data_IF_526000676962
#
_entry.id   IF_526000676962
#
_cell.length_a   1.000
_cell.length_b   1.000
_cell.length_c   1.000
_cell.angle_alpha   90.00
_cell.angle_beta   90.00
_cell.angle_gamma   90.00
#
_symmetry.space_group_name_H-M   'P 1'
#
loop_
_entity.id
_entity.type
_entity.pdbx_description
1 polymer ?
#
# COMPACT_ATOMS: atom_id res chain seq x y z
N UNK A 1 -0.83 -4.53 28.25
CA UNK A 1 -1.94 -5.15 28.24
C UNK A 1 -2.96 -3.56 28.33
N UNK A 2 -2.95 -3.68 27.15
CA UNK A 2 -4.02 -2.44 27.11
C UNK A 2 -5.52 -3.18 27.45
N UNK A 3 -5.83 -2.93 27.81
CA UNK A 3 -7.04 -3.66 28.35
C UNK A 3 -8.51 -2.72 27.85
N UNK A 4 -9.11 -3.21 27.08
CA UNK A 4 -10.39 -2.91 26.71
C UNK A 4 -11.37 -2.95 28.16
N UNK A 5 -11.99 -1.85 28.62
CA UNK A 5 -12.77 -1.61 29.21
C UNK A 5 -14.12 -2.52 29.11
N UNK A 6 -14.83 -2.83 30.28
CA UNK A 6 -16.02 -3.93 30.11
C UNK A 6 -16.87 -3.29 29.76
N UNK A 7 -17.28 -2.00 29.50
CA UNK A 7 -18.24 -1.37 28.77
C UNK A 7 -18.10 -1.71 26.83
N UNK A 8 -16.42 -1.82 26.80
CA UNK A 8 -16.11 -2.01 25.13
C UNK A 8 -16.69 -3.63 25.41
N UNK A 9 -15.82 -4.35 26.27
CA UNK A 9 -16.58 -6.07 26.04
C UNK A 9 -18.21 -6.19 25.93
N UNK A 10 -18.99 -5.67 27.20
CA UNK A 10 -20.49 -5.40 26.49
C UNK A 10 -20.75 -5.53 24.87
N UNK A 11 -20.23 -4.29 24.54
CA UNK A 11 -20.61 -3.34 23.12
C UNK A 11 -20.02 -4.67 22.23
N UNK A 12 -19.42 -5.55 22.35
CA UNK A 12 -18.76 -6.73 20.87
C UNK A 12 -19.43 -7.36 20.98
N UNK A 13 -20.34 -8.14 22.67
CA UNK A 13 -21.11 -9.22 22.26
C UNK A 13 -22.63 -8.86 22.25
N UNK A 14 -23.45 -7.46 22.70
CA UNK A 14 -24.81 -7.33 23.25
C UNK A 14 -25.16 -6.92 21.90
N UNK A 15 -24.47 -5.69 21.03
CA UNK A 15 -24.50 -4.95 20.37
C UNK A 15 -24.18 -4.88 18.58
N UNK A 16 -24.44 -5.40 17.87
CA UNK A 16 -23.88 -5.31 16.32
C UNK A 16 -24.26 -4.11 16.09
N UNK A 17 -23.93 -2.85 15.65
CA UNK A 17 -22.86 -2.80 14.72
C UNK A 17 -21.65 -2.44 15.84
N UNK A 18 -20.49 -2.84 15.83
CA UNK A 18 -19.07 -2.19 16.84
C UNK A 18 -19.20 -0.54 16.38
N UNK A 19 -18.92 0.01 17.29
CA UNK A 19 -18.65 1.48 17.21
C UNK A 19 -17.76 1.78 16.43
N UNK A 20 -17.69 2.63 15.33
CA UNK A 20 -16.30 2.64 14.56
C UNK A 20 -14.56 2.75 15.17
N UNK A 21 -14.83 3.54 16.55
CA UNK A 21 -13.93 3.64 17.10
C UNK A 21 -13.30 2.25 17.86
N UNK A 22 -14.24 1.41 18.28
CA UNK A 22 -13.50 -0.18 18.82
C UNK A 22 -13.01 -1.07 17.03
N UNK A 23 -13.95 -0.72 16.02
CA UNK A 23 -13.54 -1.48 15.01
C UNK A 23 -11.84 -0.50 14.77
N UNK A 24 -11.89 0.21 14.57
CA UNK A 24 -10.47 1.10 14.31
C UNK A 24 -9.71 0.38 15.27
N UNK A 25 -9.51 0.55 16.43
CA UNK A 25 -8.68 -0.24 17.76
C UNK A 25 -8.19 -1.00 17.54
N UNK A 26 -9.19 -2.11 16.53
CA UNK A 26 -8.72 -3.44 16.47
C UNK A 26 -8.07 -3.68 14.94
N UNK A 27 -8.74 -3.06 13.90
CA UNK A 27 -7.91 -2.86 12.67
C UNK A 27 -6.39 -2.32 12.88
N UNK A 28 -6.19 -1.66 13.38
CA UNK A 28 -5.00 -0.50 13.34
C UNK A 28 -4.25 -1.01 14.92
N UNK A 29 -3.50 -1.55 14.14
CA UNK A 29 -1.88 -1.85 15.48
C UNK A 29 -0.62 -0.95 15.53
N UNK A 30 -0.59 0.53 15.53
CA UNK A 30 0.68 0.90 14.80
C UNK A 30 1.65 0.52 15.92
N UNK A 31 3.24 0.38 15.63
CA UNK A 31 3.86 -0.29 16.34
C UNK A 31 4.55 1.21 17.21
N UNK A 32 5.55 0.82 18.42
CA UNK A 32 6.39 1.73 18.49
C UNK A 32 7.37 2.20 17.58
N UNK A 33 7.27 3.82 17.79
CA UNK A 33 8.20 4.21 15.94
C UNK A 33 9.67 3.52 16.34
N UNK A 34 9.70 3.09 15.06
CA UNK A 34 11.13 2.53 15.04
C UNK A 34 11.95 3.79 14.43
N UNK A 35 11.47 4.82 13.78
CA UNK A 35 12.59 5.77 13.24
C UNK A 35 12.04 6.81 14.25
N UNK A 36 13.41 8.01 13.47
CA UNK A 36 12.42 9.84 13.76
C UNK A 36 13.52 10.65 12.34
N UNK A 37 13.10 11.30 12.40
CA UNK A 37 13.37 12.66 11.71
C UNK A 37 14.72 13.69 12.19
N UNK A 38 15.45 14.05 11.55
CA UNK A 38 16.46 14.31 12.46
C UNK A 38 16.53 16.24 12.53
N UNK A 39 15.97 16.72 11.58
CA UNK A 39 15.17 18.02 11.34
C UNK A 39 13.93 17.84 11.23
N UNK A 40 13.27 18.29 12.07
CA UNK A 40 11.14 18.08 12.10
C UNK A 40 11.14 19.46 10.69
N UNK A 41 11.64 20.12 10.88
CA UNK A 41 10.94 21.13 10.11
C UNK A 41 12.03 21.68 8.89
N UNK A 42 12.94 20.50 8.71
CA UNK A 42 13.62 20.76 7.71
C UNK A 42 12.81 20.69 5.76
N UNK A 43 12.38 21.20 4.56
CA UNK A 43 11.82 20.27 3.93
C UNK A 43 12.10 18.77 3.47
N UNK A 44 13.28 18.28 3.76
CA UNK A 44 13.83 17.28 3.90
C UNK A 44 14.66 16.74 4.93
N UNK A 45 14.44 15.58 5.29
CA UNK A 45 14.92 15.08 5.99
C UNK A 45 15.88 13.97 6.38
N UNK A 46 16.86 13.31 6.67
CA UNK A 46 17.58 12.04 6.94
C UNK A 46 16.47 11.39 7.91
N UNK A 47 16.87 9.95 7.79
CA UNK A 47 15.91 9.23 8.64
C UNK A 47 16.74 8.70 9.66
N UNK A 48 16.93 8.67 11.06
CA UNK A 48 17.25 8.20 12.06
C UNK A 48 16.58 6.65 11.94
N UNK A 49 17.52 5.92 12.21
CA UNK A 49 16.64 4.17 12.90
C UNK A 49 17.42 3.85 14.37
N UNK A 50 16.14 3.00 14.53
CA UNK A 50 16.78 2.66 15.72
C UNK A 50 16.80 1.07 15.68
N UNK A 51 17.28 0.10 16.61
CA UNK A 51 17.98 -0.91 16.48
C UNK A 51 16.59 -2.10 15.52
N UNK A 52 15.55 -1.69 16.72
CA UNK A 52 14.44 -2.24 15.70
C UNK A 52 14.02 -2.55 14.79
N UNK A 53 14.34 -1.02 13.84
CA UNK A 53 14.17 -0.83 12.43
C UNK A 53 14.90 -2.56 11.74
N UNK A 54 15.67 -3.22 12.52
CA UNK A 54 16.54 -4.04 11.86
C UNK A 54 17.13 -3.54 10.19
N UNK A 55 17.75 -2.59 10.30
CA UNK A 55 18.52 -1.88 8.93
C UNK A 55 19.65 -2.96 8.71
N UNK A 56 18.98 -3.63 7.60
CA UNK A 56 19.96 -4.50 6.81
C UNK A 56 21.21 -4.01 6.24
N UNK A 57 21.69 -2.74 5.35
CA UNK A 57 22.40 -2.09 4.71
C UNK A 57 22.85 -1.23 5.53
N UNK A 58 24.50 -0.80 4.56
CA UNK A 58 25.23 0.16 4.96
C UNK A 58 24.71 1.37 5.20
N UNK A 59 25.33 2.28 6.58
CA UNK A 59 25.07 4.05 6.75
C UNK A 59 25.13 4.58 5.52
N UNK A 60 26.10 4.35 4.13
CA UNK A 60 26.19 4.57 3.01
C UNK A 60 24.92 5.19 2.27
N UNK A 61 24.08 3.64 2.17
CA UNK A 61 22.92 3.14 1.70
C UNK A 61 21.95 3.98 1.88
N UNK A 62 21.69 4.23 3.55
CA UNK A 62 20.70 4.88 4.07
C UNK A 62 20.70 6.30 3.20
N UNK A 63 21.69 6.95 2.63
CA UNK A 63 21.84 8.45 1.82
C UNK A 63 20.82 8.42 0.97
N UNK A 64 20.17 7.09 0.45
CA UNK A 64 19.44 7.03 -0.28
C UNK A 64 17.95 6.91 -0.01
N UNK A 65 18.00 7.74 0.90
CA UNK A 65 16.19 7.48 1.93
C UNK A 65 16.19 8.98 2.32
N UNK A 66 15.24 9.38 1.39
CA UNK A 66 14.62 10.67 2.16
C UNK A 66 13.38 10.93 3.07
N UNK A 67 13.45 11.39 3.94
CA UNK A 67 12.76 11.58 5.21
C UNK A 67 11.86 12.88 4.80
N UNK A 68 10.63 13.02 4.53
CA UNK A 68 9.99 14.17 4.68
C UNK A 68 8.32 14.73 5.54
N UNK A 69 8.12 15.05 5.62
CA UNK A 69 6.54 15.35 6.52
C UNK A 69 5.65 15.77 5.01
N UNK A 70 4.35 15.52 5.03
CA UNK A 70 3.24 15.70 3.95
C UNK A 70 1.83 16.41 5.13
N UNK A 71 1.68 17.52 4.73
CA UNK A 71 -0.03 17.24 5.39
C UNK A 71 -0.83 16.78 4.65
N UNK A 72 -2.03 16.10 4.91
CA UNK A 72 -3.55 15.95 4.40
C UNK A 72 -4.44 16.42 5.05
N UNK A 73 -5.62 16.49 3.98
CA UNK A 73 -6.63 17.26 3.66
C UNK A 73 -7.22 17.26 5.10
N UNK A 74 -7.04 16.67 6.40
CA UNK A 74 -7.88 16.18 7.30
C UNK A 74 -6.71 16.91 8.81
N UNK A 75 -5.58 17.46 8.42
CA UNK A 75 -5.06 18.50 8.79
C UNK A 75 -3.86 17.74 9.81
N UNK A 76 -3.69 16.32 10.00
CA UNK A 76 -2.70 15.55 10.64
C UNK A 76 -1.24 15.96 9.70
N UNK A 77 -0.62 15.50 10.01
CA UNK A 77 0.82 15.62 9.79
C UNK A 77 1.18 14.44 9.63
N UNK A 78 1.42 13.62 8.58
CA UNK A 78 2.12 12.05 7.77
C UNK A 78 3.88 12.02 7.65
N UNK A 79 4.50 11.49 8.29
CA UNK A 79 5.63 11.16 7.42
C UNK A 79 5.56 10.16 6.28
N UNK A 80 6.70 10.70 5.31
CA UNK A 80 6.68 9.74 4.05
C UNK A 80 8.40 9.91 3.91
N UNK A 81 8.42 8.37 2.85
CA UNK A 81 9.76 7.88 2.65
C UNK A 81 10.18 7.93 1.36
N UNK A 82 10.94 8.72 0.74
CA UNK A 82 11.34 8.23 -0.35
C UNK A 82 12.66 7.87 -0.83
N UNK A 83 12.78 6.45 -0.63
CA UNK A 83 13.98 5.55 -1.64
C UNK A 83 14.52 5.74 -2.87
N UNK A 84 15.83 5.93 -2.90
CA UNK A 84 16.27 6.03 -4.81
C UNK A 84 16.68 4.51 -4.57
N UNK A 85 16.35 3.88 -5.31
CA UNK A 85 17.01 2.56 -5.32
C UNK A 85 17.41 2.26 -6.49
N UNK A 86 17.73 2.49 -7.00
CA UNK A 86 18.33 2.91 -8.66
C UNK A 86 18.55 4.35 -9.38
N UNK A 87 19.09 4.65 -9.95
CA UNK A 87 20.27 5.64 -10.72
C UNK A 87 19.14 5.94 -11.79
N UNK A 88 18.44 4.65 -12.82
CA UNK A 88 17.92 4.68 -13.84
C UNK A 88 16.53 4.38 -13.80
N UNK A 89 15.67 4.38 -12.31
CA UNK A 89 14.77 4.23 -12.19
C UNK A 89 13.19 4.51 -12.79
N UNK A 90 13.05 3.77 -14.02
CA UNK A 90 11.74 4.07 -14.77
C UNK A 90 10.69 4.90 -14.02
N UNK A 91 10.48 3.54 -13.31
CA UNK A 91 9.02 3.48 -12.19
C UNK A 91 9.40 4.34 -11.16
N UNK A 92 8.09 4.73 -10.22
CA UNK A 92 8.22 4.82 -8.86
C UNK A 92 6.93 4.31 -8.05
N UNK A 93 7.24 2.96 -7.02
CA UNK A 93 6.23 2.69 -6.32
C UNK A 93 5.76 3.81 -5.43
N UNK A 94 3.96 3.47 -5.18
CA UNK A 94 3.40 4.44 -4.05
C UNK A 94 3.08 3.26 -3.07
N UNK A 95 3.89 2.98 -2.41
CA UNK A 95 3.38 1.74 -1.37
C UNK A 95 3.10 2.22 -0.10
N UNK A 96 1.82 1.56 0.26
CA UNK A 96 0.92 1.21 1.15
C UNK A 96 1.35 0.27 2.02
N UNK A 97 2.15 0.39 3.02
CA UNK A 97 2.23 -0.99 4.05
C UNK A 97 1.60 -1.48 4.30
N UNK A 98 1.61 -2.83 5.47
CA UNK A 98 0.82 -3.18 6.06
C UNK A 98 0.40 -2.50 7.41
N UNK A 99 -0.45 -3.32 8.28
CA UNK A 99 -0.64 -3.18 9.43
C UNK A 99 0.18 -4.04 10.27
N UNK A 100 0.73 -3.00 11.48
CA UNK A 100 1.53 -3.50 12.95
C UNK A 100 3.24 -3.27 12.45
N UNK A 101 3.57 -2.61 11.37
CA UNK A 101 4.70 -1.97 10.60
C UNK A 101 4.81 -0.12 10.57
N UNK A 102 5.91 0.38 10.41
CA UNK A 102 6.02 1.77 10.21
C UNK A 102 7.20 1.65 9.38
N UNK A 103 6.98 2.87 9.14
CA UNK A 103 8.50 3.24 7.87
C UNK A 103 9.79 2.87 8.35
N UNK A 104 10.29 2.47 9.45
CA UNK A 104 11.83 2.27 9.86
C UNK A 104 11.63 0.80 9.31
N UNK A 105 10.91 0.11 9.61
CA UNK A 105 10.96 -1.37 9.90
C UNK A 105 11.08 -1.34 8.31
N UNK A 106 10.21 -1.24 7.50
CA UNK A 106 10.06 -1.25 5.77
C UNK A 106 11.36 -0.44 5.06
N UNK A 107 11.87 -0.02 6.03
CA UNK A 107 13.07 0.80 4.92
C UNK A 107 14.07 -0.30 4.58
N UNK A 108 14.63 -1.02 5.20
CA UNK A 108 15.04 -2.73 4.28
C UNK A 108 14.73 -2.92 3.30
N UNK A 109 13.32 -3.56 3.41
CA UNK A 109 12.69 -4.13 2.76
C UNK A 109 12.40 -3.13 1.34
N UNK A 110 12.00 -1.56 1.82
CA UNK A 110 12.10 -1.22 -0.04
C UNK A 110 13.36 -0.89 -0.72
N UNK A 111 14.21 -0.53 0.21
CA UNK A 111 15.41 -0.80 -0.53
C UNK A 111 15.87 -1.87 -1.73
N UNK A 112 15.59 -2.97 -0.77
CA UNK A 112 16.03 -4.29 -1.39
C UNK A 112 15.06 -4.20 -2.72
N UNK A 113 13.30 -4.47 -2.28
CA UNK A 113 12.36 -4.64 -3.12
C UNK A 113 12.93 -3.86 -4.44
N UNK A 114 13.43 -2.54 -4.31
CA UNK A 114 13.06 -1.68 -5.31
C UNK A 114 14.81 -1.62 -6.54
N UNK A 115 16.00 -1.93 -5.43
CA UNK A 115 16.94 -2.13 -6.14
C UNK A 115 16.49 -3.73 -7.09
N UNK A 116 16.14 -4.52 -6.58
CA UNK A 116 15.93 -5.84 -7.12
C UNK A 116 14.82 -6.14 -8.72
N UNK A 117 13.90 -4.93 -8.27
CA UNK A 117 12.86 -4.62 -9.99
C UNK A 117 13.22 -3.25 -10.56
N UNK A 118 14.02 -2.55 -10.13
CA UNK A 118 14.67 -1.69 -10.66
C UNK A 118 13.59 0.11 -10.18
N UNK A 119 12.91 -0.41 -9.53
CA UNK A 119 11.94 0.99 -9.03
C UNK A 119 12.53 1.65 -8.03
N UNK A 120 12.32 3.07 -7.82
CA UNK A 120 12.22 3.90 -6.60
C UNK A 120 10.79 3.76 -5.38
N UNK A 121 11.26 3.27 -4.51
CA UNK A 121 10.09 3.51 -3.69
C UNK A 121 9.83 5.21 -3.24
N UNK A 122 8.80 5.26 -3.15
CA UNK A 122 7.61 6.38 -2.04
C UNK A 122 6.69 5.61 -1.10
N UNK A 123 6.93 5.65 0.14
CA UNK A 123 6.16 5.06 1.27
C UNK A 123 5.75 6.26 1.85
N UNK A 124 4.46 5.87 2.98
CA UNK A 124 3.91 6.85 3.69
C UNK A 124 3.36 6.19 5.02
N UNK A 125 3.74 6.80 6.45
CA UNK A 125 3.00 5.74 7.56
C UNK A 125 1.47 6.35 7.88
N UNK A 126 0.69 5.70 8.10
CA UNK A 126 -0.73 6.19 8.10
C UNK A 126 -0.58 7.21 9.48
N UNK A 127 -1.95 7.80 9.54
CA UNK A 127 -2.35 9.07 10.40
C UNK A 127 -2.03 8.61 12.03
N UNK A 128 -1.02 8.07 12.53
CA UNK A 128 -1.25 7.67 13.88
C UNK A 128 -0.24 6.98 13.86
N UNK A 129 0.62 6.61 12.91
CA UNK A 129 1.35 5.47 12.66
C UNK A 129 2.74 6.12 12.67
N UNK A 130 4.17 5.49 13.29
CA UNK A 130 5.52 5.77 13.45
C UNK A 130 5.35 7.32 13.58
N UNK A 131 6.46 8.16 13.51
CA UNK A 131 6.05 9.73 13.74
C UNK A 131 5.10 10.79 13.14
N UNK A 132 4.08 10.29 12.43
CA UNK A 132 3.02 10.63 12.38
C UNK A 132 1.74 10.96 13.04
N UNK A 133 1.59 12.36 13.57
CA UNK A 133 0.74 12.57 13.73
C UNK A 133 -0.88 12.41 13.89
N UNK A 134 -2.19 12.44 14.80
CA UNK A 134 -3.67 11.88 14.38
C UNK A 134 -3.37 10.55 14.90
N UNK A 135 -4.62 10.20 14.68
CA UNK A 135 -5.09 9.27 14.92
C UNK A 135 -5.49 7.78 13.61
N UNK A 136 -5.40 6.70 13.83
CA UNK A 136 -5.76 5.92 12.46
C UNK A 136 -7.83 5.55 12.37
N UNK A 137 -7.55 5.87 11.49
CA UNK A 137 -9.50 5.68 11.05
C UNK A 137 -9.26 5.52 9.53
N UNK A 138 -10.08 5.41 8.63
CA UNK A 138 -10.46 5.04 7.28
C UNK A 138 -10.44 6.14 6.37
N UNK A 139 -10.90 7.21 7.19
CA UNK A 139 -11.23 8.54 6.74
C UNK A 139 -9.81 9.34 6.80
N UNK A 140 -8.72 9.13 7.44
CA UNK A 140 -7.57 9.39 7.64
C UNK A 140 -6.58 8.58 6.75
N UNK A 141 -7.24 7.03 6.19
CA UNK A 141 -6.29 5.89 5.67
C UNK A 141 -6.43 6.70 4.04
N UNK A 142 -7.66 7.31 3.89
CA UNK A 142 -7.67 7.91 2.16
C UNK A 142 -7.16 9.12 2.02
N UNK A 143 -7.00 10.14 2.98
CA UNK A 143 -6.64 11.31 3.31
C UNK A 143 -5.14 11.24 3.27
N UNK A 144 -4.50 10.57 3.58
CA UNK A 144 -2.81 10.07 4.11
C UNK A 144 -2.73 9.32 2.69
N UNK A 145 -2.99 8.98 1.66
CA UNK A 145 -2.58 8.81 0.65
C UNK A 145 -2.82 9.60 -0.62
N UNK A 146 -3.43 10.40 -0.56
CA UNK A 146 -3.86 11.65 -0.91
C UNK A 146 -3.30 12.30 -0.91
N UNK A 147 -2.45 12.82 0.16
CA UNK A 147 -1.27 13.79 0.37
C UNK A 147 0.30 13.34 0.17
N UNK A 148 -0.01 11.75 0.23
CA UNK A 148 1.26 10.82 -0.58
C UNK A 148 1.33 10.89 -2.40
N UNK A 149 0.69 10.91 -2.56
CA UNK A 149 -0.33 10.67 -4.00
C UNK A 149 0.43 12.64 -4.43
N UNK A 150 -0.20 13.06 -3.95
CA UNK A 150 0.27 15.09 -4.17
C UNK A 150 1.61 14.77 -4.08
N UNK A 151 2.32 14.35 -2.73
CA UNK A 151 3.88 14.92 -2.79
C UNK A 151 4.82 14.42 -3.58
N UNK A 152 4.39 12.96 -4.40
CA UNK A 152 4.22 12.16 -5.61
C UNK A 152 4.29 13.39 -6.86
N UNK A 153 3.14 13.38 -6.89
CA UNK A 153 2.53 14.56 -8.18
C UNK A 153 3.42 15.51 -8.34
N UNK A 154 3.82 16.28 -7.40
CA UNK A 154 4.02 18.08 -7.27
C UNK A 154 5.91 18.51 -6.70
N UNK A 155 5.69 17.00 -5.76
CA UNK A 155 7.23 17.86 -5.20
C UNK A 155 8.43 16.71 -6.06
N UNK A 156 8.16 15.78 -6.65
CA UNK A 156 9.50 15.12 -7.37
C UNK A 156 8.67 15.09 -8.66
N UNK A 157 7.47 14.98 -9.31
CA UNK A 157 7.24 15.84 -10.88
C UNK A 157 6.88 14.31 -11.22
N UNK A 158 6.54 13.34 -10.39
CA UNK A 158 6.60 12.12 -10.82
C UNK A 158 5.12 11.90 -11.78
N UNK A 159 5.19 11.70 -12.93
CA UNK A 159 3.85 11.60 -13.93
C UNK A 159 2.67 10.30 -13.74
N UNK A 160 1.68 10.22 -13.54
CA UNK A 160 0.33 8.96 -13.08
C UNK A 160 1.10 7.25 -13.74
N UNK A 161 1.53 7.65 -15.42
CA UNK A 161 1.90 6.51 -16.00
C UNK A 161 3.57 5.68 -15.67
N UNK A 162 3.80 6.54 -14.50
CA UNK A 162 5.22 5.96 -13.93
C UNK A 162 5.04 5.80 -12.73
N UNK A 163 3.90 5.87 -12.27
CA UNK A 163 3.63 5.59 -10.75
C UNK A 163 2.64 4.16 -10.44
N UNK A 164 3.38 3.51 -9.69
CA UNK A 164 2.92 2.15 -9.68
C UNK A 164 2.30 1.68 -8.11
N UNK A 165 0.84 2.14 -8.19
CA UNK A 165 0.56 1.67 -6.86
C UNK A 165 0.42 0.38 -6.39
N UNK A 166 1.03 0.22 -4.83
CA UNK A 166 1.46 -0.92 -4.24
C UNK A 166 0.92 -0.84 -2.76
N UNK A 167 -0.25 -1.71 -2.66
CA UNK A 167 -0.64 -1.74 -1.69
C UNK A 167 -0.33 -3.62 -0.33
N UNK A 168 0.05 -3.15 0.95
CA UNK A 168 -0.38 -4.43 1.21
C UNK A 168 -0.78 -5.06 2.38
N UNK A 169 -1.71 -6.20 2.06
CA UNK A 169 -2.68 -6.41 3.64
C UNK A 169 -3.96 -4.85 3.64
N UNK A 170 -3.90 -4.77 4.38
CA UNK A 170 -4.65 -3.34 4.85
C UNK A 170 -4.27 -1.93 3.90
N UNK A 171 -2.67 -1.95 3.48
CA UNK A 171 -2.44 -0.92 2.68
C UNK A 171 -3.51 -0.97 1.56
N UNK A 172 -3.76 -2.22 0.88
CA UNK A 172 -5.19 -2.46 -0.05
C UNK A 172 -5.52 -1.49 -0.43
N UNK A 173 -6.29 -1.48 1.10
CA UNK A 173 -7.60 -0.41 1.08
C UNK A 173 -7.23 0.87 0.81
N UNK A 174 -6.34 1.54 1.20
CA UNK A 174 -6.04 2.93 0.42
C UNK A 174 -5.54 3.26 -0.88
N UNK A 175 -4.81 1.92 -1.39
CA UNK A 175 -4.46 1.62 -2.96
C UNK A 175 -5.59 1.58 -3.45
N UNK A 176 -6.60 0.85 -3.91
CA UNK A 176 -7.86 0.42 -4.17
C UNK A 176 -8.58 2.13 -4.61
N UNK A 177 -8.75 2.34 -3.55
CA UNK A 177 -9.51 3.89 -3.17
C UNK A 177 -9.15 4.95 -4.15
N UNK A 178 -7.03 5.05 -4.35
CA UNK A 178 -6.88 6.17 -4.94
C UNK A 178 -6.83 5.52 -6.42
N UNK A 179 -7.28 4.10 -6.70
CA UNK A 179 -6.98 3.69 -7.95
C UNK A 179 -8.07 3.41 -8.72
N UNK A 180 -9.27 3.94 -8.13
CA UNK A 180 -10.37 4.05 -8.45
C UNK A 180 -10.29 5.35 -9.09
N UNK A 181 -10.25 6.68 -8.76
CA UNK A 181 -9.93 7.94 -9.29
C UNK A 181 -9.31 8.50 -9.96
N UNK A 182 -8.02 7.71 -10.05
CA UNK A 182 -6.82 7.72 -10.86
C UNK A 182 -6.31 6.55 -12.04
N UNK A 183 -5.85 6.98 -13.23
CA UNK A 183 -5.46 6.03 -13.81
C UNK A 183 -3.83 6.23 -13.43
N UNK A 184 -2.93 5.17 -13.34
CA UNK A 184 -1.82 5.08 -13.15
C UNK A 184 -1.11 3.76 -14.00
N UNK A 185 0.64 3.66 -13.98
CA UNK A 185 0.92 2.51 -14.63
C UNK A 185 0.71 1.13 -14.65
N UNK A 186 0.80 0.66 -13.09
CA UNK A 186 -0.11 -0.20 -12.66
C UNK A 186 -0.35 0.23 -11.27
N UNK A 187 -0.82 -0.92 -10.57
CA UNK A 187 -2.08 -1.48 -9.22
C UNK A 187 -1.49 -2.92 -8.82
N UNK A 188 -0.90 -3.01 -8.22
CA UNK A 188 -0.44 -3.99 -7.11
C UNK A 188 -0.84 -4.22 -5.95
N UNK A 189 -1.85 -5.17 -5.71
CA UNK A 189 -2.49 -5.58 -4.62
C UNK A 189 -2.27 -7.31 -3.65
N UNK A 190 -1.36 -7.05 -2.80
CA UNK A 190 -0.77 -8.00 -2.08
C UNK A 190 -2.01 -8.31 -0.92
N UNK A 191 -2.32 -9.58 -0.72
CA UNK A 191 -2.89 -10.14 -0.02
C UNK A 191 -4.08 -9.12 0.48
N UNK A 192 -4.80 -8.51 -0.72
CA UNK A 192 -6.10 -7.87 -0.73
C UNK A 192 -7.07 -7.93 0.32
N UNK A 193 -8.10 -7.34 0.79
CA UNK A 193 -9.32 -7.70 1.73
C UNK A 193 -10.36 -6.85 0.95
N UNK A 194 -11.35 -7.42 0.80
CA UNK A 194 -12.75 -7.27 0.22
C UNK A 194 -13.60 -6.39 0.80
N UNK A 195 -13.60 -6.57 2.17
CA UNK A 195 -13.99 -5.33 3.13
C UNK A 195 -14.22 -5.84 4.54
N UNK A 196 -13.69 -5.17 5.49
CA UNK A 196 -13.61 -5.43 6.95
C UNK A 196 -14.44 -6.71 7.48
N UNK A 197 -15.70 -6.37 7.36
CA UNK A 197 -16.34 -7.20 7.78
C UNK A 197 -16.65 -8.91 6.90
N UNK A 198 -16.28 -8.92 6.16
CA UNK A 198 -15.78 -10.01 5.59
C UNK A 198 -14.56 -10.77 6.11
N UNK A 199 -13.23 -9.98 6.26
CA UNK A 199 -12.65 -10.20 7.47
C UNK A 199 -13.10 -11.35 8.31
N UNK A 200 -13.53 -10.10 9.53
CA UNK A 200 -14.11 -10.93 10.65
C UNK A 200 -15.38 -11.93 10.62
N UNK A 201 -16.15 -11.76 9.51
CA UNK A 201 -17.34 -12.62 9.07
C UNK A 201 -17.08 -13.30 8.00
N UNK A 202 -16.15 -14.04 7.17
CA UNK A 202 -16.09 -14.79 6.02
C UNK A 202 -17.48 -14.92 4.99
N UNK A 203 -18.43 -15.68 5.41
CA UNK A 203 -20.12 -15.76 5.44
C UNK A 203 -20.62 -14.62 4.59
N UNK A 204 -20.17 -13.30 4.89
CA UNK A 204 -20.49 -12.23 4.44
C UNK A 204 -20.71 -11.84 3.23
N UNK A 205 -22.47 -11.66 2.50
CA UNK A 205 -22.36 -11.82 0.97
C UNK A 205 -22.45 -10.22 0.87
N UNK A 206 -22.66 -9.30 1.27
CA UNK A 206 -23.75 -7.99 1.20
C UNK A 206 -22.78 -7.03 2.15
N UNK A 207 -22.12 -6.05 1.08
CA UNK A 207 -21.69 -4.46 2.15
C UNK A 207 -22.68 -3.75 2.55
N UNK A 208 -22.52 -3.79 3.94
CA UNK A 208 -23.05 -3.06 4.53
C UNK A 208 -22.98 -1.94 4.98
N UNK A 209 -23.94 -1.01 5.11
CA UNK A 209 -23.56 0.92 4.91
C UNK A 209 -22.92 1.18 6.11
N UNK A 210 -22.03 -0.27 7.31
CA UNK A 210 -21.41 0.00 8.79
C UNK A 210 -19.69 -0.89 8.55
N UNK A 211 -20.32 -1.33 7.07
CA UNK A 211 -18.84 -2.26 6.73
C UNK A 211 -17.32 -1.46 6.32
N UNK A 212 -16.71 -1.63 7.22
CA UNK A 212 -15.12 -0.57 6.84
C UNK A 212 -14.36 -1.32 5.80
N UNK A 213 -13.92 -0.09 4.93
CA UNK A 213 -13.30 -0.61 3.73
C UNK A 213 -14.08 -1.36 2.78
N UNK A 214 -14.72 -1.04 2.19
CA UNK A 214 -15.33 -1.77 1.11
C UNK A 214 -14.80 -2.15 -0.15
N UNK A 215 -13.68 -2.41 -0.59
CA UNK A 215 -12.67 -2.69 -1.53
C UNK A 215 -13.28 -3.04 -2.64
N UNK A 216 -14.06 -4.16 -2.49
CA UNK A 216 -14.78 -4.79 -3.20
C UNK A 216 -15.93 -3.86 -4.07
N UNK A 217 -16.13 -2.95 -3.40
CA UNK A 217 -17.60 -2.18 -4.63
C UNK A 217 -16.54 -0.91 -4.90
N UNK A 218 -15.22 -0.31 -4.78
CA UNK A 218 -14.13 0.18 -5.40
C UNK A 218 -13.49 -0.24 -6.22
N UNK A 219 -13.38 -1.38 -6.59
CA UNK A 219 -12.62 -2.26 -7.26
C UNK A 219 -13.11 -2.42 -9.21
N UNK A 220 -14.09 -2.66 -9.37
CA UNK A 220 -14.56 -2.19 -10.49
C UNK A 220 -14.33 -0.77 -11.17
N UNK A 221 -13.68 0.12 -10.09
CA UNK A 221 -13.80 1.59 -11.03
C UNK A 221 -12.31 1.13 -11.51
N UNK A 222 -11.55 0.78 -10.98
CA UNK A 222 -9.84 0.46 -11.46
C UNK A 222 -9.68 0.41 -13.04
N UNK A 223 -9.04 1.28 -13.09
CA UNK A 223 -9.00 1.25 -15.27
C UNK A 223 -7.17 0.92 -14.90
N UNK A 224 -6.53 1.14 -13.95
CA UNK A 224 -5.64 0.74 -14.65
C UNK A 224 -5.25 -1.23 -14.60
N UNK A 225 -3.87 -1.49 -14.91
CA UNK A 225 -3.78 -2.68 -14.92
C UNK A 225 -3.53 -3.29 -13.62
N UNK A 226 -4.50 -4.31 -13.18
CA UNK A 226 -3.82 -4.63 -12.10
C UNK A 226 -3.81 -6.26 -11.35
N UNK A 227 -2.38 -6.10 -10.93
CA UNK A 227 -2.25 -7.65 -10.56
C UNK A 227 -2.06 -7.74 -8.91
N UNK A 228 -2.94 -9.05 -8.54
CA UNK A 228 -3.48 -9.68 -7.45
C UNK A 228 -1.81 -10.44 -6.96
N UNK A 229 -1.31 -10.49 -5.92
CA UNK A 229 -0.88 -11.32 -5.38
C UNK A 229 -1.42 -11.88 -4.14
N UNK A 230 -1.28 -13.41 -3.72
CA UNK A 230 -2.07 -13.53 -2.83
C UNK A 230 -1.46 -15.27 -2.40
N UNK A 231 -0.90 -15.35 -1.27
CA UNK A 231 -0.68 -16.84 0.00
C UNK A 231 -2.03 -17.79 -0.10
N UNK A 232 -2.22 -18.99 -0.66
CA UNK A 232 -3.02 -19.68 -0.63
C UNK A 232 -3.11 -20.08 0.83
N UNK A 233 -2.70 -20.05 1.44
CA UNK A 233 -2.53 -20.67 3.10
C UNK A 233 -2.98 -19.11 4.13
N UNK A 234 -3.14 -17.93 3.30
CA UNK A 234 -3.15 -16.86 4.43
C UNK A 234 -4.71 -16.94 5.54
N UNK A 235 -4.03 -17.49 6.93
CA UNK A 235 -5.41 -17.57 8.07
C UNK A 235 -5.49 -15.99 7.79
N UNK A 236 -5.06 -15.10 7.59
CA UNK A 236 -4.88 -13.90 7.89
C UNK A 236 -6.35 -13.16 7.55
N UNK A 237 -6.09 -12.70 5.76
CA UNK A 237 -7.05 -12.50 5.08
C UNK A 237 -7.33 -13.74 4.08
N UNK A 238 -8.66 -14.35 4.02
CA UNK A 238 -8.53 -15.65 3.36
C UNK A 238 -8.02 -15.52 1.78
N UNK A 239 -7.85 -16.67 1.32
CA UNK A 239 -7.00 -16.23 -0.41
C UNK A 239 -8.68 -16.05 -0.80
N UNK A 240 -9.96 -16.73 -0.46
CA UNK A 240 -11.25 -16.42 -1.97
C UNK A 240 -11.22 -14.40 -1.30
N UNK A 241 -10.27 -13.74 -0.95
CA UNK A 241 -10.78 -12.15 -1.04
C UNK A 241 -10.22 -11.93 -1.94
N UNK A 242 -8.59 -12.43 -1.94
CA UNK A 242 -7.31 -12.11 -3.47
C UNK A 242 -8.51 -12.40 -4.46
N UNK A 243 -9.09 -13.63 -4.69
CA UNK A 243 -9.63 -13.97 -5.80
C UNK A 243 -11.12 -13.37 -6.13
N UNK A 244 -11.78 -13.05 -5.17
CA UNK A 244 -12.93 -11.88 -5.61
C UNK A 244 -12.35 -10.22 -5.97
N UNK A 245 -11.41 -9.95 -5.20
CA UNK A 245 -10.99 -8.57 -6.15
C UNK A 245 -10.52 -9.17 -7.66
N UNK A 246 -10.06 -10.06 -7.45
CA UNK A 246 -9.20 -10.11 -9.21
C UNK A 246 -10.48 -10.71 -10.13
N UNK A 247 -11.59 -11.23 -9.48
CA UNK A 247 -13.11 -11.23 -10.83
C UNK A 247 -13.45 -10.08 -11.07
N UNK A 248 -13.48 -9.44 -10.33
CA UNK A 248 -14.08 -8.03 -10.18
C UNK A 248 -13.10 -6.69 -10.66
N UNK A 249 -11.80 -7.03 -11.08
CA UNK A 249 -11.15 -6.40 -11.73
C UNK A 249 -11.58 -6.14 -13.06
N UNK A 250 -11.61 -4.57 -13.94
CA UNK A 250 -11.64 -4.68 -14.95
C UNK A 250 -10.40 -4.80 -16.01
N UNK A 251 -9.40 -4.85 -15.26
CA UNK A 251 -7.86 -4.94 -16.71
C UNK A 251 -7.08 -5.83 -15.27
N UNK A 252 -7.05 -6.98 -15.11
CA UNK A 252 -6.74 -7.72 -14.16
C UNK A 252 -5.96 -8.58 -15.27
N UNK A 253 -4.60 -8.62 -14.64
CA UNK A 253 -3.48 -9.87 -15.53
C UNK A 253 -3.34 -10.91 -14.45
N UNK A 254 -2.27 -11.58 -14.66
CA UNK A 254 -2.47 -12.99 -14.54
C UNK A 254 -1.84 -12.72 -13.16
N UNK A 255 -3.08 -13.49 -12.30
CA UNK A 255 -2.63 -13.04 -10.54
C UNK A 255 -1.29 -13.92 -10.00
N UNK A 256 -0.59 -13.85 -8.97
CA UNK A 256 0.60 -14.60 -8.64
C UNK A 256 -0.13 -15.63 -7.51
N UNK A 257 -1.11 -16.64 -6.97
CA UNK A 257 -1.29 -17.38 -6.50
C UNK A 257 -0.19 -18.23 -5.80
N UNK A 258 0.28 -18.03 -4.47
CA UNK A 258 1.51 -19.04 -4.12
C UNK A 258 1.36 -20.08 -3.19
N UNK A 259 1.73 -21.16 -3.49
CA UNK A 259 1.16 -22.15 -2.60
C UNK A 259 2.07 -22.25 -1.62
N UNK A 260 1.88 -23.02 -0.55
CA UNK A 260 2.05 -22.94 0.50
C UNK A 260 2.79 -21.45 1.52
N UNK A 261 2.62 -20.42 0.84
CA UNK A 261 2.63 -19.09 1.54
C UNK A 261 0.93 -18.67 1.97
N UNK A 262 1.46 -18.07 3.56
CA UNK A 262 0.71 -17.28 4.43
C UNK A 262 0.65 -16.24 3.94
N UNK A 263 0.31 -15.49 5.17
CA UNK A 263 -0.30 -13.70 5.35
C UNK A 263 1.14 -13.00 5.21
N UNK A 264 1.74 -13.61 5.86
CA UNK A 264 3.39 -12.48 6.16
C UNK A 264 4.85 -13.24 5.07
N UNK A 265 4.36 -14.21 4.57
CA UNK A 265 5.80 -15.13 4.42
C UNK A 265 5.96 -15.00 3.26
N UNK A 266 4.67 -14.29 2.30
CA UNK A 266 5.17 -14.55 0.64
C UNK A 266 6.28 -13.82 -0.74
N UNK A 267 6.90 -12.60 0.24
CA UNK A 267 7.82 -11.87 0.19
C UNK A 267 9.31 -12.97 0.42
N UNK A 268 8.89 -14.49 0.56
CA UNK A 268 10.27 -15.00 1.23
C UNK A 268 10.33 -16.26 0.07
N UNK A 269 9.15 -16.23 -0.78
CA UNK A 269 9.02 -17.08 -1.93
C UNK A 269 9.52 -16.70 -3.25
N UNK A 270 10.36 -17.45 -4.15
CA UNK A 270 11.43 -16.81 -5.31
C UNK A 270 10.09 -16.47 -5.90
N UNK A 271 8.91 -16.74 -6.29
CA UNK A 271 8.21 -16.42 -7.26
C UNK A 271 7.48 -14.61 -7.14
N UNK A 272 7.67 -14.38 -5.99
CA UNK A 272 7.16 -12.90 -5.77
C UNK A 272 8.17 -11.79 -6.73
N UNK A 273 9.01 -12.26 -6.48
CA UNK A 273 10.10 -11.16 -7.07
C UNK A 273 10.36 -11.52 -8.34
N UNK A 274 10.39 -12.51 -9.14
CA UNK A 274 10.03 -13.59 -10.58
C UNK A 274 8.90 -12.27 -10.94
N UNK A 275 7.64 -12.32 -10.64
CA UNK A 275 6.59 -12.13 -11.04
C UNK A 275 6.80 -10.88 -11.24
N UNK A 276 6.81 -9.46 -9.83
CA UNK A 276 7.21 -8.34 -10.09
C UNK A 276 8.13 -7.90 -11.05
N UNK A 277 9.21 -8.62 -11.16
CA UNK A 277 10.14 -8.37 -12.52
C UNK A 277 9.89 -8.18 -13.75
N UNK A 278 8.62 -9.78 -13.73
CA UNK A 278 8.42 -9.45 -14.96
C UNK A 278 7.47 -8.64 -15.46
N UNK A 279 6.59 -7.83 -14.33
CA UNK A 279 5.84 -7.24 -14.59
C UNK A 279 6.09 -5.49 -14.72
N UNK A 280 7.02 -4.79 -14.24
CA UNK A 280 7.72 -3.73 -14.37
C UNK A 280 8.14 -3.97 -16.22
N UNK A 281 8.82 -4.87 -16.32
CA UNK A 281 8.51 -5.02 -18.03
C UNK A 281 7.39 -5.54 -18.87
N UNK A 282 6.41 -6.19 -18.34
CA UNK A 282 5.08 -5.75 -19.37
C UNK A 282 4.60 -4.53 -19.08
N UNK A 283 4.28 -3.58 -17.96
CA UNK A 283 3.89 -2.45 -17.64
C UNK A 283 5.00 -1.85 -19.23
N UNK A 284 5.99 -1.71 -19.29
CA UNK A 284 6.90 -1.26 -19.89
C UNK A 284 6.57 -1.73 -21.31
N UNK A 285 5.86 -2.87 -21.58
CA UNK A 285 5.75 -3.18 -23.12
C UNK A 285 4.01 -2.34 -23.22
N UNK A 286 3.27 -2.62 -22.20
CA UNK A 286 1.63 -2.15 -22.67
C UNK A 286 1.83 -0.45 -22.79
N UNK A 287 2.88 0.10 -22.49
CA UNK A 287 2.77 1.81 -22.28
C UNK A 287 3.30 2.11 -23.31
N UNK A 288 4.25 1.23 -24.26
CA UNK A 288 4.99 1.62 -25.39
C UNK A 288 3.98 0.85 -27.04
N UNK A 289 3.37 -0.16 -26.34
CA UNK A 289 1.75 -0.44 -27.38
C UNK A 289 1.34 0.94 -27.78
N UNK A 290 0.95 1.18 -26.91
CA UNK A 290 -0.59 2.40 -26.94
C UNK A 290 0.16 3.40 -27.96
N UNK A 291 1.56 3.80 -27.78
CA UNK A 291 2.14 5.19 -27.93
C UNK A 291 2.99 4.57 -29.82
N UNK A 292 2.79 3.08 -29.76
CA UNK A 292 2.93 2.88 -31.58
C UNK A 292 1.84 2.76 -32.17
N UNK A 293 0.54 2.19 -31.34
CA UNK A 293 -0.56 2.44 -32.22
C UNK A 293 -1.25 3.46 -33.00
N UNK A 294 -0.50 4.41 -32.70
CA UNK A 294 -1.36 6.20 -32.94
C UNK A 294 -0.58 6.41 -33.97
N UNK A 295 0.78 5.41 -34.84
CA UNK A 295 1.70 5.95 -35.76
C UNK A 295 1.66 5.37 -36.73
N UNK A 296 0.51 4.39 -36.71
CA UNK A 296 0.13 3.85 -38.05
C UNK A 296 -0.93 3.79 -39.10
N UNK A 297 -1.72 4.90 -38.58
CA UNK A 297 -3.03 5.33 -39.23
C UNK A 297 -2.92 6.97 -39.69
N UNK A 298 -1.84 7.49 -40.27
CA UNK A 298 -1.87 8.66 -41.17
C UNK A 298 -1.09 8.67 -42.51
N UNK A 299 -0.47 7.68 -42.94
CA UNK A 299 0.04 7.41 -44.38
C UNK A 299 -0.70 6.46 -45.48
N UNK A 300 -1.91 6.77 -45.50
CA UNK A 300 -2.10 6.26 -47.06
C UNK A 300 -2.73 7.38 -47.82
N UNK A 301 -1.89 8.13 -48.65
CA UNK A 301 -1.93 8.75 -49.87
C UNK A 301 -2.46 7.87 -50.99
#
# INVERSE_FOLDING_TARGET
MNGLTLSEFCCIFCCPPFPSRIAAKLAFLPPEPTYSFTDENASKCQISLTEKAEWQYTEREKENIEGLFARTSRGNRIACLFVRCSANARFTILFSHGNAVDLGQMSSFYLGLGSRINCNIFSYDYSGYGVSSGKPSEKNLYADIDSAWHTLRTRYGISPENIILYGQSIGTVPTVDLASRYEVGAVVLHSPLTSGMRVAFPNTKRTWFFDAFPSIDKVPKVTSPVLVIHGKEDEVVDFSHGKAIYEKCPRPVDPLWVEGAGHNDVELYQEYLDRLRRKVLIIWIMINRVQMGCFVMTKKS
#
